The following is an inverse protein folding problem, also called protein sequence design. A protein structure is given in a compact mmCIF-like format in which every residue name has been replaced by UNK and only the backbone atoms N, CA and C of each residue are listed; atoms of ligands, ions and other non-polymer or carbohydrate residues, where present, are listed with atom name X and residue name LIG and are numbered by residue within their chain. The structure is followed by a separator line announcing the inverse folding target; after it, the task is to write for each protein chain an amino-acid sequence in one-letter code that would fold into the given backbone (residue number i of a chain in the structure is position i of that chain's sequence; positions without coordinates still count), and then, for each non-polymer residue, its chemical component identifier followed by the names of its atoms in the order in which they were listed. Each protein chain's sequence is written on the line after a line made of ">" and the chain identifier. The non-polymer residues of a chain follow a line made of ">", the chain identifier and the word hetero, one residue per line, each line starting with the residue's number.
data_IF_231550429284
#
_entry.id   IF_231550429284
#
_cell.length_a   1.000
_cell.length_b   1.000
_cell.length_c   1.000
_cell.angle_alpha   90.00
_cell.angle_beta   90.00
_cell.angle_gamma   90.00
#
_symmetry.space_group_name_H-M   'P 1'
#
loop_
_entity.id
_entity.type
_entity.pdbx_description
1 polymer ?
#
# COMPACT_ATOMS: atom_id res chain seq x y z
N UNK A 1 -85.48 -0.74 -24.23
CA UNK A 1 -84.01 -0.13 -24.35
C UNK A 1 -82.97 -1.40 -24.05
N UNK A 2 -82.22 -1.47 -24.92
CA UNK A 2 -81.22 -2.27 -24.76
C UNK A 2 -79.67 -1.81 -24.33
N UNK A 3 -79.70 -1.98 -22.66
CA UNK A 3 -77.71 -1.96 -22.11
C UNK A 3 -76.54 -2.11 -23.54
N UNK A 4 -76.34 -1.10 -23.98
CA UNK A 4 -74.91 -1.09 -25.10
C UNK A 4 -73.96 -1.97 -23.60
N UNK A 5 -73.37 -3.11 -23.45
CA UNK A 5 -71.87 -3.45 -23.34
C UNK A 5 -70.61 -3.55 -23.89
N UNK A 6 -70.51 -2.00 -24.28
CA UNK A 6 -69.55 -2.07 -24.87
C UNK A 6 -68.38 -1.14 -24.18
N UNK A 7 -68.53 -0.99 -22.72
CA UNK A 7 -67.70 -0.59 -21.60
C UNK A 7 -66.23 -1.76 -21.24
N UNK A 8 -66.60 -3.07 -21.68
CA UNK A 8 -65.21 -3.63 -20.85
C UNK A 8 -63.89 -3.78 -21.49
N UNK A 9 -63.98 -3.21 -23.13
CA UNK A 9 -62.27 -2.85 -23.58
C UNK A 9 -61.84 -1.52 -22.79
N UNK A 10 -62.14 -0.55 -22.34
CA UNK A 10 -61.77 0.57 -22.16
C UNK A 10 -61.06 0.58 -20.61
N UNK A 11 -61.82 -0.38 -19.47
CA UNK A 11 -61.25 -0.58 -18.33
C UNK A 11 -60.24 -1.70 -18.27
N UNK A 12 -59.88 -2.48 -19.03
CA UNK A 12 -58.35 -3.38 -19.65
C UNK A 12 -57.39 -2.75 -19.68
N UNK A 13 -57.73 -1.34 -20.64
CA UNK A 13 -56.62 -0.44 -21.48
C UNK A 13 -56.40 0.32 -20.15
N UNK A 14 -57.18 0.40 -18.94
CA UNK A 14 -56.56 1.56 -18.06
C UNK A 14 -55.72 0.90 -17.38
N UNK A 15 -56.47 -0.28 -16.61
CA UNK A 15 -55.54 -1.23 -15.84
C UNK A 15 -53.91 -1.61 -16.37
N UNK A 16 -54.09 -1.84 -17.78
CA UNK A 16 -52.39 -1.94 -18.50
C UNK A 16 -51.94 -0.77 -18.29
N UNK A 17 -52.58 0.73 -18.57
CA UNK A 17 -51.91 1.71 -18.51
C UNK A 17 -51.17 1.59 -17.42
N UNK A 18 -52.08 2.10 -15.55
CA UNK A 18 -51.59 1.76 -14.73
C UNK A 18 -50.31 1.08 -14.44
N UNK A 19 -50.53 -0.17 -14.91
CA UNK A 19 -49.18 -1.03 -14.44
C UNK A 19 -47.99 -1.24 -15.00
N UNK A 20 -48.77 -0.43 -16.83
CA UNK A 20 -46.98 0.24 -17.36
C UNK A 20 -46.13 1.27 -16.54
N UNK A 21 -47.17 2.34 -16.10
CA UNK A 21 -46.87 3.44 -15.35
C UNK A 21 -46.03 3.16 -14.31
N UNK A 22 -46.53 2.21 -13.23
CA UNK A 22 -46.06 1.49 -11.78
C UNK A 22 -44.69 0.68 -11.99
N UNK A 23 -44.59 -0.32 -13.37
CA UNK A 23 -43.39 -0.62 -13.74
C UNK A 23 -42.44 0.35 -13.93
N UNK A 24 -42.52 1.51 -15.20
CA UNK A 24 -41.93 2.54 -15.09
C UNK A 24 -41.44 3.25 -13.75
N UNK A 25 -42.03 3.55 -12.50
CA UNK A 25 -41.84 4.09 -11.59
C UNK A 25 -41.08 2.77 -10.66
N UNK A 26 -40.94 1.90 -10.61
CA UNK A 26 -40.57 0.66 -10.10
C UNK A 26 -39.00 0.32 -10.75
N UNK A 27 -38.87 0.69 -12.21
CA UNK A 27 -37.74 0.96 -13.07
C UNK A 27 -36.72 1.85 -12.71
N UNK A 28 -37.15 3.14 -12.45
CA UNK A 28 -36.33 4.31 -12.28
C UNK A 28 -36.28 4.50 -11.11
N UNK A 29 -36.86 3.81 -9.67
CA UNK A 29 -36.52 3.68 -8.53
C UNK A 29 -35.08 2.95 -8.34
N UNK A 30 -35.04 1.52 -8.97
CA UNK A 30 -34.09 0.65 -9.05
C UNK A 30 -32.88 1.32 -10.09
N UNK A 31 -32.85 2.38 -10.91
CA UNK A 31 -31.79 3.01 -11.75
C UNK A 31 -31.20 3.75 -10.21
N UNK A 32 -32.21 4.62 -9.95
CA UNK A 32 -31.82 5.25 -9.22
C UNK A 32 -30.87 4.95 -7.66
N UNK A 33 -30.90 3.67 -6.89
CA UNK A 33 -30.43 2.55 -6.26
C UNK A 33 -29.06 2.60 -7.01
N UNK A 34 -29.37 1.63 -8.07
CA UNK A 34 -28.41 1.14 -8.79
C UNK A 34 -27.18 2.39 -9.06
N UNK A 35 -27.51 3.72 -8.86
CA UNK A 35 -26.40 4.38 -9.15
C UNK A 35 -25.71 5.54 -8.10
N UNK A 36 -27.00 5.11 -6.54
CA UNK A 36 -26.51 5.12 -5.28
C UNK A 36 -25.12 4.25 -5.21
N UNK A 37 -25.67 2.51 -5.43
CA UNK A 37 -24.69 1.69 -5.16
C UNK A 37 -23.28 1.92 -6.00
N UNK A 38 -23.28 2.16 -7.16
CA UNK A 38 -21.81 2.26 -8.08
C UNK A 38 -21.12 3.72 -7.62
N UNK A 39 -21.77 4.72 -6.97
CA UNK A 39 -21.32 5.71 -6.84
C UNK A 39 -20.37 5.12 -5.14
N UNK A 40 -20.78 4.77 -4.27
CA UNK A 40 -20.72 3.89 -3.27
C UNK A 40 -19.36 2.95 -3.52
N UNK A 41 -19.69 2.93 -4.71
CA UNK A 41 -18.00 1.35 -4.95
C UNK A 41 -16.80 1.64 -5.53
N UNK A 42 -17.46 3.25 -6.69
CA UNK A 42 -16.46 3.84 -6.85
C UNK A 42 -14.92 4.92 -5.85
N UNK A 43 -16.02 5.19 -4.68
CA UNK A 43 -15.24 5.60 -3.42
C UNK A 43 -14.65 4.86 -2.51
N UNK A 44 -15.29 3.29 -2.17
CA UNK A 44 -14.46 2.60 -1.56
C UNK A 44 -13.16 2.03 -2.60
N UNK A 45 -13.33 2.31 -4.08
CA UNK A 45 -12.25 1.79 -5.05
C UNK A 45 -11.34 2.71 -5.14
N UNK A 46 -11.89 4.33 -5.00
CA UNK A 46 -10.51 5.20 -4.53
C UNK A 46 -9.62 5.30 -3.26
N UNK A 47 -10.98 4.93 -2.06
CA UNK A 47 -9.92 4.64 -1.15
C UNK A 47 -9.08 3.59 -1.14
N UNK A 48 -9.01 2.59 -1.58
CA UNK A 48 -8.55 1.43 -1.72
C UNK A 48 -7.02 1.68 -2.45
N UNK A 49 -7.58 2.52 -3.53
CA UNK A 49 -6.13 2.94 -4.17
C UNK A 49 -5.07 3.41 -3.35
N UNK A 50 -5.63 4.34 -2.38
CA UNK A 50 -4.76 5.67 -1.69
C UNK A 50 -4.20 4.64 -0.79
N UNK A 51 -5.02 3.34 0.01
CA UNK A 51 -4.16 2.64 1.22
C UNK A 51 -2.94 1.68 0.30
N UNK A 52 -3.71 1.18 -0.26
CA UNK A 52 -2.53 0.47 -1.65
C UNK A 52 -0.71 1.40 -1.37
N UNK A 53 -1.04 2.98 -1.94
CA UNK A 53 -0.13 3.38 -2.14
C UNK A 53 0.63 3.71 -0.78
N UNK A 54 -0.12 3.64 -0.09
CA UNK A 54 0.60 3.72 1.43
C UNK A 54 1.26 3.21 2.02
N UNK A 55 0.67 1.73 1.77
CA UNK A 55 1.13 0.22 2.02
C UNK A 55 2.75 0.07 1.06
N UNK A 56 2.42 0.63 -0.37
CA UNK A 56 3.79 1.09 -1.00
C UNK A 56 4.75 1.47 -0.43
N UNK A 57 4.50 3.03 0.09
CA UNK A 57 5.22 3.65 0.96
C UNK A 57 5.63 3.36 2.34
N UNK A 58 5.33 2.46 3.13
CA UNK A 58 5.35 1.95 4.03
C UNK A 58 6.52 0.93 3.93
N UNK A 59 5.97 -0.11 3.30
CA UNK A 59 7.10 -1.06 2.20
C UNK A 59 8.41 -0.73 1.85
N UNK A 60 8.65 0.73 1.36
CA UNK A 60 9.88 1.33 0.78
C UNK A 60 10.54 1.74 2.39
N UNK A 61 9.75 2.60 3.39
CA UNK A 61 10.49 3.12 4.06
C UNK A 61 10.85 1.68 5.50
N UNK A 62 10.51 0.90 5.33
CA UNK A 62 10.92 -0.53 6.06
C UNK A 62 11.75 -1.10 5.62
N UNK A 63 11.90 -1.19 3.72
CA UNK A 63 13.15 -1.68 3.33
C UNK A 63 14.39 -0.28 3.64
N UNK A 64 14.61 0.40 3.57
CA UNK A 64 15.28 1.43 3.82
C UNK A 64 15.88 1.60 5.33
N UNK A 65 15.23 1.48 6.61
CA UNK A 65 15.52 1.30 8.05
C UNK A 65 15.90 -0.71 7.82
N UNK A 66 15.78 -1.20 7.18
CA UNK A 66 15.90 -2.53 7.45
C UNK A 66 17.33 -2.23 6.80
N UNK A 67 17.97 -1.90 5.59
CA UNK A 67 19.09 -1.54 4.94
C UNK A 67 20.37 -0.85 6.03
N UNK A 68 19.85 0.12 6.47
CA UNK A 68 20.28 0.94 7.74
C UNK A 68 20.61 0.03 8.79
N UNK A 69 19.68 -0.63 9.00
CA UNK A 69 19.77 -1.48 10.39
C UNK A 69 21.03 -2.94 10.35
N UNK A 70 21.24 -2.71 8.99
CA UNK A 70 21.92 -3.97 8.36
C UNK A 70 23.45 -3.02 8.77
N UNK A 71 23.17 -2.14 8.09
CA UNK A 71 24.56 -1.22 7.99
C UNK A 71 25.15 -1.26 9.30
N UNK A 72 24.41 -0.51 10.30
CA UNK A 72 24.55 -0.62 11.75
C UNK A 72 25.00 -1.97 12.34
N UNK A 73 24.51 -2.87 11.90
CA UNK A 73 24.79 -4.39 12.40
C UNK A 73 26.24 -4.58 12.04
N UNK A 74 26.61 -4.20 10.87
CA UNK A 74 27.83 -4.51 10.39
C UNK A 74 28.97 -3.88 11.41
N UNK A 75 28.59 -2.29 11.52
CA UNK A 75 29.37 -1.24 12.28
C UNK A 75 29.93 -2.10 13.59
N UNK A 76 28.57 -2.51 13.95
CA UNK A 76 28.61 -3.10 15.39
C UNK A 76 29.81 -3.85 15.71
N UNK A 77 29.42 -5.23 14.66
CA UNK A 77 30.19 -6.74 14.67
C UNK A 77 31.83 -5.93 14.54
N UNK A 78 32.14 -4.99 13.21
CA UNK A 78 33.60 -4.57 13.76
C UNK A 78 33.97 -3.82 14.85
N UNK A 79 33.05 -3.12 15.38
CA UNK A 79 33.81 -2.63 16.75
C UNK A 79 33.97 -3.20 17.64
N UNK A 80 33.31 -4.67 17.78
CA UNK A 80 33.24 -5.80 18.88
C UNK A 80 34.48 -6.15 18.60
N UNK A 81 34.96 -6.60 17.42
CA UNK A 81 35.82 -7.38 16.98
C UNK A 81 37.32 -6.27 17.92
N UNK A 82 37.55 -5.15 16.96
CA UNK A 82 38.41 -4.19 17.35
C UNK A 82 38.15 -3.62 19.37
N UNK A 83 37.10 -4.33 19.99
CA UNK A 83 37.21 -3.73 21.43
C UNK A 83 38.17 -5.52 21.68
N UNK A 84 37.97 -6.31 21.75
CA UNK A 84 38.53 -7.59 21.56
C UNK A 84 39.55 -7.57 21.34
N UNK A 85 40.51 -7.16 20.31
CA UNK A 85 41.66 -6.61 19.85
C UNK A 85 43.07 -6.06 20.73
N UNK A 86 41.85 -4.93 21.17
CA UNK A 86 42.92 -3.74 22.16
C UNK A 86 42.97 -4.62 23.51
N UNK A 87 41.60 -5.37 24.00
CA UNK A 87 41.69 -5.85 24.97
C UNK A 87 42.80 -7.19 24.99
N UNK A 88 42.67 -7.39 23.99
CA UNK A 88 43.61 -8.50 24.17
C UNK A 88 45.28 -7.80 24.22
N UNK A 89 45.74 -6.64 23.70
CA UNK A 89 47.09 -5.97 23.72
C UNK A 89 46.88 -5.06 25.04
N UNK A 90 45.68 -4.91 25.62
CA UNK A 90 46.01 -4.30 27.16
C UNK A 90 46.52 -5.34 27.95
N UNK A 91 45.91 -6.50 27.75
CA UNK A 91 46.16 -7.83 28.91
C UNK A 91 47.24 -7.97 28.79
N UNK A 92 47.50 -8.38 27.17
CA UNK A 92 49.71 -7.85 26.60
C UNK A 92 50.46 -7.29 27.68
N UNK A 93 50.31 -6.12 27.57
CA UNK A 93 51.13 -4.72 28.19
C UNK A 93 50.95 -4.66 29.36
N UNK A 94 49.77 -5.11 29.93
CA UNK A 94 49.66 -5.68 31.48
C UNK A 94 50.84 -6.23 31.97
N UNK A 95 50.90 -7.40 31.65
CA UNK A 95 51.89 -8.83 32.03
C UNK A 95 53.19 -8.61 31.53
N UNK A 96 53.46 -7.81 30.26
CA UNK A 96 54.68 -7.17 30.20
C UNK A 96 55.24 -5.91 31.23
N UNK A 97 54.20 -4.68 31.93
CA UNK A 97 54.41 -4.06 32.62
C UNK A 97 54.58 -4.78 34.05
N UNK A 98 53.78 -5.40 34.54
CA UNK A 98 53.87 -6.48 35.75
C UNK A 98 55.41 -7.25 35.76
N UNK A 99 55.66 -8.06 34.69
CA UNK A 99 57.17 -8.46 34.90
C UNK A 99 58.41 -7.45 34.80
N UNK A 100 58.02 -6.38 34.09
CA UNK A 100 58.89 -5.00 34.01
C UNK A 100 59.25 -4.35 35.49
N UNK A 101 57.96 -4.40 36.35
CA UNK A 101 58.01 -4.42 37.86
C UNK A 101 58.66 -4.82 38.65
N UNK A 102 58.51 -6.14 38.44
CA UNK A 102 59.32 -7.54 39.27
C UNK A 102 60.76 -7.39 39.52
N UNK A 103 61.11 -7.43 37.65
CA UNK A 103 62.40 -7.27 37.91
C UNK A 103 63.40 -5.96 37.91
N UNK A 104 62.10 -4.47 38.12
CA UNK A 104 62.92 -3.09 38.25
C UNK A 104 63.07 -3.47 39.84
N UNK A 105 62.03 -3.91 40.67
CA UNK A 105 61.94 -3.68 42.36
C UNK A 105 63.23 -4.68 42.55
N UNK A 106 63.55 -5.71 42.08
CA UNK A 106 64.73 -6.69 42.56
C UNK A 106 66.08 -5.76 42.86
N UNK A 107 66.32 -4.74 42.02
CA UNK A 107 67.36 -3.77 41.98
C UNK A 107 67.75 -2.66 42.84
N UNK A 108 68.69 -2.61 43.46
CA UNK A 108 68.99 -1.67 44.42
C UNK A 108 68.45 -0.11 44.34
N UNK A 109 67.18 0.21 45.71
CA UNK A 109 66.90 1.61 45.57
C UNK A 109 67.84 2.71 45.96
N UNK A 110 68.11 3.86 44.97
CA UNK A 110 68.79 4.81 45.58
C UNK A 110 69.89 6.14 45.13
N UNK A 111 70.56 4.67 44.10
CA UNK A 111 71.82 5.44 43.47
C UNK A 111 71.57 6.41 42.04
N UNK A 112 72.02 7.34 42.46
CA UNK A 112 71.74 8.46 40.87
C UNK A 112 72.90 7.71 39.79
N UNK A 113 73.03 7.40 39.30
CA UNK A 113 73.99 7.84 37.80
C UNK A 113 75.10 8.78 37.87
N UNK A 114 74.63 10.56 38.17
CA UNK A 114 75.56 11.12 37.64
C UNK A 114 76.11 11.12 39.51
N UNK A 115 76.16 10.83 40.42
CA UNK A 115 76.71 10.81 41.66
C UNK A 115 78.11 9.82 41.45
N UNK A 116 77.47 8.85 41.57
CA UNK A 116 78.22 7.63 41.15
C UNK A 116 79.31 8.02 40.01
N UNK A 117 78.90 9.18 38.80
CA UNK A 117 79.80 10.04 37.90
C UNK A 117 80.93 10.44 38.50
N UNK A 118 80.27 11.43 39.35
CA UNK A 118 81.02 12.16 40.03
C UNK A 118 82.41 11.96 41.15
N UNK A 119 82.19 10.99 41.60
CA UNK A 119 82.59 9.98 42.82
C UNK A 119 83.81 8.85 41.87
N UNK A 120 83.41 9.01 40.61
CA UNK A 120 84.72 8.36 39.68
C UNK A 120 85.62 9.25 39.40
N UNK A 121 84.85 10.06 39.00
CA UNK A 121 85.81 10.84 38.32
C UNK A 121 87.02 12.50 39.16
N UNK A 122 86.41 12.18 40.28
CA UNK A 122 87.16 12.58 41.88
C UNK A 122 88.30 12.01 42.06
N UNK A 123 88.25 10.28 41.89
CA UNK A 123 88.86 9.35 42.21
C UNK A 123 89.51 9.21 41.33
N UNK A 124 89.96 9.28 39.91
CA UNK A 124 90.28 9.46 38.76
C UNK A 124 91.38 10.85 38.95
N UNK A 125 90.95 11.48 38.96
CA UNK A 125 91.76 12.99 39.07
C UNK A 125 92.52 12.83 40.17
N UNK A 126 92.22 11.91 41.14
CA UNK A 126 93.12 11.85 42.66
C UNK A 126 94.52 11.33 42.23
N UNK A 127 94.14 10.53 41.67
CA UNK A 127 95.39 9.30 41.09
C UNK A 127 96.30 9.79 40.15
N UNK A 128 95.58 11.16 39.13
CA UNK A 128 96.03 11.79 38.08
C UNK A 128 97.10 12.75 38.88
N UNK A 129 96.61 13.68 40.12
CA UNK A 129 97.29 14.53 40.39
C UNK A 129 98.25 14.42 41.59
N UNK A 130 98.29 13.59 42.12
CA UNK A 130 99.19 13.13 43.36
C UNK A 130 99.98 12.05 43.36
N UNK A 131 101.31 11.89 44.44
CA UNK A 131 101.87 11.19 44.60
C UNK A 131 101.61 10.25 45.56
N UNK A 132 101.04 9.36 45.12
CA UNK A 132 100.27 8.08 46.26
C UNK A 132 101.09 7.14 46.51
N UNK A 133 101.50 6.60 47.55
CA UNK A 133 102.11 5.25 47.75
C UNK A 133 100.93 4.32 47.53
N UNK A 134 101.87 3.42 46.57
CA UNK A 134 101.51 1.94 45.29
C UNK A 134 99.78 1.24 46.25
N UNK A 135 99.78 1.12 47.40
CA UNK A 135 99.09 0.75 48.28
C UNK A 135 97.68 1.40 48.03
N UNK A 136 97.49 3.16 48.72
CA UNK A 136 96.62 3.66 48.34
C UNK A 136 96.25 3.90 47.22
N UNK A 137 97.15 3.83 46.09
CA UNK A 137 96.54 3.61 44.61
C UNK A 137 96.00 2.48 44.34
N UNK A 138 96.07 1.64 44.47
CA UNK A 138 95.47 0.30 44.72
C UNK A 138 94.25 0.04 45.06
N UNK A 139 94.17 0.13 46.06
CA UNK A 139 92.73 1.10 47.14
C UNK A 139 91.89 1.81 46.37
N UNK A 140 92.11 2.97 45.75
CA UNK A 140 91.37 3.75 45.01
C UNK A 140 91.14 3.67 43.43
N UNK A 141 91.73 2.75 42.50
CA UNK A 141 91.59 1.71 41.68
C UNK A 141 90.51 0.76 42.23
N UNK A 142 90.60 -0.18 43.21
CA UNK A 142 89.44 -0.61 43.41
C UNK A 142 88.55 -0.16 43.39
N UNK A 143 88.26 0.87 44.58
CA UNK A 143 87.18 1.56 44.54
C UNK A 143 86.32 2.30 43.32
N UNK A 144 87.06 2.77 42.82
CA UNK A 144 87.12 2.98 41.10
C UNK A 144 86.14 1.56 40.32
N UNK A 145 86.66 0.82 40.54
CA UNK A 145 86.56 -0.38 39.96
C UNK A 145 84.63 -0.88 40.11
N UNK A 146 84.92 -0.74 41.82
CA UNK A 146 83.68 -1.33 42.18
C UNK A 146 82.15 0.07 41.56
N UNK A 147 82.75 1.13 41.83
CA UNK A 147 81.79 2.54 41.49
C UNK A 147 81.76 2.43 40.22
N UNK A 148 82.47 1.64 39.06
CA UNK A 148 81.89 1.76 37.93
C UNK A 148 81.10 0.31 37.52
N UNK A 149 81.28 -0.91 38.40
CA UNK A 149 80.16 -1.76 38.60
C UNK A 149 78.99 -1.44 38.92
N UNK A 150 78.93 -0.84 40.07
CA UNK A 150 77.57 -0.14 40.62
C UNK A 150 76.61 0.84 39.25
N UNK A 151 77.65 1.53 38.70
CA UNK A 151 77.05 2.62 37.64
C UNK A 151 76.73 1.83 36.23
N UNK A 152 77.17 0.89 36.08
CA UNK A 152 76.93 -0.34 34.89
C UNK A 152 75.62 -0.80 34.97
N UNK A 153 75.57 -0.96 36.62
CA UNK A 153 74.48 -1.76 37.24
C UNK A 153 73.20 -0.40 37.32
N UNK A 154 73.19 0.57 37.85
CA UNK A 154 72.05 1.69 37.35
C UNK A 154 72.14 2.28 36.57
N UNK A 155 73.08 2.51 35.32
CA UNK A 155 72.61 2.88 33.87
C UNK A 155 71.44 1.80 33.36
N UNK A 156 71.72 0.56 33.68
CA UNK A 156 70.75 -0.51 32.99
C UNK A 156 69.67 -0.55 33.59
N UNK A 157 69.26 0.04 34.91
CA UNK A 157 68.35 -0.12 35.69
C UNK A 157 66.85 1.49 35.44
N UNK A 158 67.88 2.54 34.64
CA UNK A 158 67.25 3.44 34.33
C UNK A 158 66.84 3.23 33.20
N UNK A 159 67.33 2.41 32.14
CA UNK A 159 66.90 2.17 30.89
C UNK A 159 65.87 1.58 30.78
N UNK A 160 66.16 -0.05 31.65
CA UNK A 160 64.50 -0.32 32.00
C UNK A 160 63.41 0.25 32.90
N UNK A 161 63.61 1.24 33.85
CA UNK A 161 62.49 2.05 33.40
C UNK A 161 61.85 3.16 33.30
N UNK A 162 62.57 3.72 32.34
CA UNK A 162 62.25 4.57 30.62
C UNK A 162 61.24 3.95 29.94
N UNK A 163 61.67 2.70 29.54
CA UNK A 163 61.22 1.56 28.84
C UNK A 163 59.48 1.51 29.59
N UNK A 164 59.71 1.23 31.22
CA UNK A 164 59.07 0.83 31.78
C UNK A 164 57.87 1.96 31.67
N UNK A 165 58.21 2.87 31.74
CA UNK A 165 57.35 4.44 31.76
C UNK A 165 56.48 4.79 30.33
N UNK A 166 57.11 4.20 29.20
CA UNK A 166 56.86 4.90 27.93
C UNK A 166 55.75 3.80 27.66
N UNK A 167 56.26 2.60 27.90
CA UNK A 167 55.10 1.23 27.99
C UNK A 167 53.80 1.46 28.89
N UNK A 168 54.04 2.40 29.81
CA UNK A 168 52.77 2.38 30.74
C UNK A 168 52.03 3.75 30.25
N UNK A 169 52.54 4.65 29.78
CA UNK A 169 51.88 5.63 28.59
C UNK A 169 51.60 4.79 27.84
N UNK A 170 51.77 4.19 26.80
CA UNK A 170 51.07 3.21 25.83
C UNK A 170 49.89 2.46 26.10
N UNK A 171 49.89 1.65 27.61
CA UNK A 171 49.17 1.06 28.29
C UNK A 171 47.65 1.87 28.43
N UNK A 172 48.09 2.92 29.04
CA UNK A 172 47.20 4.04 29.61
C UNK A 172 46.10 4.70 28.10
N UNK A 173 47.03 4.71 26.76
CA UNK A 173 46.36 5.33 25.50
C UNK A 173 45.49 4.11 24.73
N UNK A 174 45.94 3.05 25.18
CA UNK A 174 45.05 1.47 24.82
C UNK A 174 44.09 1.97 25.68
N UNK A 175 44.04 1.86 26.98
CA UNK A 175 42.78 1.97 27.98
C UNK A 175 41.99 3.03 27.52
N UNK A 176 42.41 4.16 27.11
CA UNK A 176 41.40 5.61 26.93
C UNK A 176 40.80 4.37 25.61
N UNK A 177 41.25 4.30 24.11
CA UNK A 177 40.95 3.31 22.98
C UNK A 177 39.92 2.83 23.30
N UNK A 178 40.18 1.74 24.37
CA UNK A 178 39.16 0.67 25.23
C UNK A 178 37.75 1.48 25.41
N UNK A 179 38.05 2.49 26.21
CA UNK A 179 36.73 3.07 27.08
C UNK A 179 36.09 3.94 25.74
N UNK A 180 36.70 4.22 24.94
CA UNK A 180 36.02 4.84 23.24
C UNK A 180 35.35 3.74 22.92
N UNK A 181 36.11 3.00 22.35
CA UNK A 181 35.41 1.73 21.90
C UNK A 181 34.27 1.36 22.10
N UNK A 182 34.13 1.36 23.54
CA UNK A 182 32.64 0.99 24.20
C UNK A 182 31.73 2.17 24.29
N UNK A 183 31.98 3.51 24.17
CA UNK A 183 30.74 4.10 24.41
C UNK A 183 30.50 4.36 22.69
N UNK A 184 31.26 3.90 21.64
CA UNK A 184 30.93 3.92 19.92
C UNK A 184 29.83 2.50 20.09
N UNK A 185 30.39 1.44 20.12
CA UNK A 185 29.28 0.60 20.86
C UNK A 185 28.02 0.78 21.30
N UNK A 186 27.80 1.37 22.51
CA UNK A 186 27.02 1.43 23.29
C UNK A 186 26.05 2.50 22.53
N UNK A 187 26.77 3.68 21.25
CA UNK A 187 26.01 4.65 20.51
C UNK A 187 24.92 3.80 19.63
N UNK A 188 26.17 3.02 18.67
CA UNK A 188 25.45 1.99 17.65
C UNK A 188 24.25 1.10 18.60
N UNK A 189 24.47 0.46 19.78
CA UNK A 189 23.48 -0.34 20.07
C UNK A 189 22.18 0.60 20.54
N UNK A 190 22.64 1.77 21.17
CA UNK A 190 21.38 3.15 21.10
C UNK A 190 20.57 2.86 20.09
N UNK A 191 21.35 3.53 19.01
CA UNK A 191 20.58 3.39 17.49
C UNK A 191 20.09 2.31 16.82
N UNK A 192 20.65 1.08 17.04
CA UNK A 192 19.71 0.10 16.61
C UNK A 192 18.75 -0.46 17.11
N UNK A 193 18.54 -0.53 18.92
CA UNK A 193 17.55 -0.86 19.35
C UNK A 193 16.15 0.65 18.83
N UNK A 194 16.70 1.96 18.30
CA UNK A 194 15.52 2.85 18.14
C UNK A 194 15.01 2.22 16.95
N UNK A 195 16.00 1.76 15.38
CA UNK A 195 15.79 1.38 14.60
C UNK A 195 14.78 0.20 14.22
N UNK A 196 15.02 -0.34 15.49
CA UNK A 196 14.42 -1.86 16.12
C UNK A 196 12.96 -1.46 16.17
N UNK A 197 12.75 -0.45 17.27
CA UNK A 197 11.28 0.27 17.50
C UNK A 197 10.32 0.72 16.21
N UNK A 198 11.16 1.51 14.96
CA UNK A 198 10.99 2.00 14.80
C UNK A 198 9.92 0.97 13.48
N UNK A 199 11.12 -0.20 13.43
CA UNK A 199 10.69 -0.88 11.82
C UNK A 199 9.18 -1.82 13.06
N UNK A 200 9.47 -1.67 14.17
CA UNK A 200 8.12 -2.41 14.63
C UNK A 200 6.58 -2.13 14.31
N UNK A 201 7.25 -0.30 14.55
CA UNK A 201 5.96 0.34 14.14
C UNK A 201 4.98 0.47 13.08
N UNK A 202 6.43 0.68 11.91
CA UNK A 202 6.14 0.66 10.05
C UNK A 202 5.27 -0.80 9.88
N UNK A 203 5.85 -1.85 10.75
CA UNK A 203 5.31 -3.00 10.59
C UNK A 203 3.53 -2.80 11.05
N UNK A 204 3.39 -2.67 11.88
CA UNK A 204 2.28 -2.68 12.83
C UNK A 204 1.18 -1.49 11.85
N UNK A 205 1.51 -0.57 11.25
CA UNK A 205 1.23 1.07 10.84
C UNK A 205 0.84 -0.13 9.58
N UNK A 206 1.29 -1.16 8.99
CA UNK A 206 1.31 -1.45 7.45
C UNK A 206 0.35 -2.97 7.67
N UNK A 207 0.30 -3.59 8.83
CA UNK A 207 -0.62 -4.60 9.14
C UNK A 207 -1.53 -4.44 9.51
N UNK A 208 -2.53 -2.69 9.98
CA UNK A 208 -3.11 -2.39 10.31
C UNK A 208 -3.82 -1.79 8.59
N UNK A 209 -3.49 -1.30 7.61
CA UNK A 209 -4.42 -0.66 6.73
C UNK A 209 -3.86 -2.13 5.50
N UNK A 210 -3.26 -2.82 5.63
CA UNK A 210 -3.52 -4.41 5.20
C UNK A 210 -4.83 -4.80 5.56
N UNK A 211 -5.31 -4.52 6.72
CA UNK A 211 -6.64 -5.38 6.91
C UNK A 211 -7.66 -4.51 6.69
N UNK A 212 -7.45 -2.87 6.67
CA UNK A 212 -8.56 -1.91 6.35
C UNK A 212 -8.52 -2.42 4.65
N UNK A 213 -7.50 -2.16 4.31
CA UNK A 213 -7.85 -2.81 2.48
C UNK A 213 -8.67 -4.38 2.33
N UNK A 214 -8.53 -5.48 3.17
CA UNK A 214 -8.93 -6.54 3.18
C UNK A 214 -10.18 -6.18 3.17
N UNK A 215 -10.97 -5.38 4.34
CA UNK A 215 -12.35 -4.94 4.73
C UNK A 215 -12.97 -4.18 3.80
N UNK A 216 -12.29 -3.26 2.80
CA UNK A 216 -12.92 -2.60 1.67
C UNK A 216 -13.22 -3.94 0.67
N UNK A 217 -12.12 -4.55 0.54
CA UNK A 217 -12.42 -5.77 -0.43
C UNK A 217 -13.52 -6.29 -0.23
N UNK A 218 -13.70 -7.02 0.69
CA UNK A 218 -15.04 -7.58 1.11
C UNK A 218 -16.64 -6.69 0.93
N UNK A 219 -16.30 -5.05 1.56
CA UNK A 219 -17.45 -4.14 1.09
C UNK A 219 -17.81 -4.00 -0.68
N UNK A 220 -16.47 -4.55 -1.09
CA UNK A 220 -16.89 -3.85 -2.55
C UNK A 220 -17.35 -5.01 -3.48
N UNK A 221 -16.74 -6.28 -2.66
CA UNK A 221 -17.63 -7.53 -3.62
C UNK A 221 -18.99 -7.82 -2.91
N UNK A 222 -19.52 -7.30 -1.94
CA UNK A 222 -20.67 -7.16 -1.46
C UNK A 222 -21.61 -5.75 -2.26
N UNK A 223 -21.11 -4.99 -2.57
CA UNK A 223 -21.81 -3.41 -3.06
C UNK A 223 -21.74 -4.14 -4.52
N UNK A 224 -20.83 -4.47 -5.02
CA UNK A 224 -20.78 -5.53 -6.19
C UNK A 224 -21.81 -6.30 -6.73
N UNK A 225 -21.69 -7.40 -5.92
CA UNK A 225 -22.88 -8.35 -6.10
C UNK A 225 -24.56 -7.77 -6.01
N UNK A 226 -24.75 -6.44 -4.73
CA UNK A 226 -26.13 -6.07 -4.90
C UNK A 226 -26.22 -5.13 -6.29
N UNK A 227 -25.30 -4.80 -7.03
CA UNK A 227 -25.17 -4.04 -8.30
C UNK A 227 -25.91 -4.81 -9.26
N UNK A 228 -25.24 -6.64 -9.10
CA UNK A 228 -25.39 -7.27 -10.25
C UNK A 228 -26.88 -7.88 -9.87
N UNK A 229 -27.51 -7.69 -8.63
CA UNK A 229 -28.75 -7.92 -8.37
C UNK A 229 -29.82 -7.22 -8.87
N UNK A 230 -29.52 -5.91 -8.24
CA UNK A 230 -30.23 -4.92 -8.98
C UNK A 230 -30.29 -5.01 -10.85
N UNK A 231 -29.27 -4.92 -11.23
CA UNK A 231 -29.23 -5.17 -13.09
C UNK A 231 -30.13 -5.92 -13.13
N UNK A 232 -30.13 -7.42 -12.73
CA UNK A 232 -31.39 -8.51 -12.66
C UNK A 232 -32.64 -8.03 -12.42
N UNK A 233 -33.06 -7.53 -11.78
CA UNK A 233 -34.28 -6.87 -11.25
C UNK A 233 -34.69 -5.92 -12.25
N UNK A 234 -33.93 -5.12 -12.64
CA UNK A 234 -34.26 -4.07 -13.98
C UNK A 234 -34.36 -4.42 -14.81
N UNK A 235 -33.52 -5.64 -15.45
CA UNK A 235 -33.82 -6.08 -17.08
C UNK A 235 -35.40 -7.20 -16.65
N UNK A 236 -35.65 -7.82 -15.25
CA UNK A 236 -36.81 -8.94 -15.21
C UNK A 236 -38.13 -7.71 -15.27
N UNK A 237 -37.87 -6.52 -14.60
CA UNK A 237 -39.01 -5.47 -14.96
C UNK A 237 -39.48 -4.79 -16.56
N UNK A 238 -38.00 -4.46 -17.31
CA UNK A 238 -38.04 -4.43 -18.36
C UNK A 238 -38.57 -5.10 -19.02
N UNK A 239 -38.60 -6.84 -18.61
CA UNK A 239 -39.33 -7.32 -19.93
C UNK A 239 -40.64 -8.01 -19.45
N UNK A 240 -40.97 -7.53 -18.41
CA UNK A 240 -42.36 -7.34 -17.82
C UNK A 240 -43.21 -6.24 -18.44
N UNK A 241 -42.62 -5.30 -18.44
CA UNK A 241 -42.97 -3.71 -19.56
C UNK A 241 -43.17 -4.54 -20.42
N UNK A 242 -42.24 -4.66 -20.97
CA UNK A 242 -42.31 -5.18 -22.75
C UNK A 242 -43.50 -5.99 -23.28
N UNK A 243 -43.61 -6.95 -22.19
CA UNK A 243 -44.95 -7.84 -22.22
C UNK A 243 -45.82 -7.09 -21.93
N UNK A 244 -46.25 -6.22 -21.57
CA UNK A 244 -47.53 -5.41 -21.17
C UNK A 244 -47.71 -4.39 -22.30
N UNK A 245 -46.80 -3.71 -22.85
CA UNK A 245 -46.45 -3.24 -24.01
C UNK A 245 -47.22 -4.15 -25.58
N UNK A 246 -46.48 -4.92 -25.53
CA UNK A 246 -47.06 -5.94 -26.60
C UNK A 246 -48.53 -6.23 -26.40
N UNK A 247 -48.85 -6.35 -25.38
CA UNK A 247 -50.30 -6.61 -25.03
C UNK A 247 -51.23 -5.29 -24.83
N UNK A 248 -50.96 -4.10 -25.06
CA UNK A 248 -51.60 -2.85 -25.30
C UNK A 248 -51.23 -2.47 -26.63
N UNK A 249 -50.43 -3.10 -27.46
CA UNK A 249 -50.83 -3.41 -29.19
C UNK A 249 -51.43 -3.88 -29.51
N UNK A 250 -51.75 -5.16 -28.94
CA UNK A 250 -52.63 -6.03 -29.46
C UNK A 250 -53.88 -5.43 -29.05
N UNK A 251 -54.20 -5.35 -28.18
CA UNK A 251 -55.28 -4.61 -27.82
C UNK A 251 -55.99 -3.40 -28.28
N UNK A 252 -55.10 -2.60 -28.61
CA UNK A 252 -55.19 -1.44 -29.95
C UNK A 252 -55.83 -1.72 -31.41
N UNK A 253 -54.70 -2.75 -31.74
CA UNK A 253 -55.12 -3.10 -32.55
C UNK A 253 -56.51 -4.18 -33.14
N UNK A 254 -56.60 -5.02 -32.16
CA UNK A 254 -58.02 -5.38 -32.05
C UNK A 254 -58.98 -4.47 -32.05
N UNK A 255 -59.20 -3.62 -31.48
CA UNK A 255 -60.27 -2.25 -30.86
C UNK A 255 -60.02 -1.70 -32.60
N UNK A 256 -58.96 -1.37 -33.00
CA UNK A 256 -59.23 -0.86 -34.68
C UNK A 256 -59.97 -1.71 -35.36
N UNK A 257 -59.47 -3.10 -35.52
CA UNK A 257 -60.30 -4.32 -36.32
C UNK A 257 -61.36 -4.14 -36.16
N UNK A 258 -62.03 -4.11 -34.81
CA UNK A 258 -63.42 -3.92 -34.49
C UNK A 258 -64.07 -2.99 -35.10
N UNK A 259 -63.26 -1.60 -34.74
CA UNK A 259 -64.15 -0.22 -35.27
C UNK A 259 -64.46 -0.15 -36.73
N UNK A 260 -63.22 -0.80 -37.56
CA UNK A 260 -62.90 -0.97 -38.64
C UNK A 260 -64.75 -1.66 -39.42
N UNK A 261 -64.12 -3.14 -38.80
CA UNK A 261 -65.22 -4.12 -39.13
C UNK A 261 -67.00 -3.48 -39.06
N UNK A 262 -67.10 -2.79 -37.62
CA UNK A 262 -68.17 -2.35 -37.06
C UNK A 262 -68.68 -1.22 -38.35
N UNK A 263 -67.84 -0.28 -38.57
CA UNK A 263 -67.97 0.38 -39.32
C UNK A 263 -68.54 0.20 -40.73
N UNK A 264 -67.75 -0.60 -41.42
CA UNK A 264 -68.34 -1.47 -42.42
C UNK A 264 -69.66 -2.58 -42.32
N UNK A 265 -70.13 -2.65 -41.29
CA UNK A 265 -70.93 -2.93 -40.87
C UNK A 265 -72.62 -2.40 -40.81
N UNK A 266 -72.08 -1.23 -40.51
CA UNK A 266 -73.26 0.03 -40.68
C UNK A 266 -73.29 0.58 -41.69
N UNK A 267 -71.92 0.44 -42.11
CA UNK A 267 -72.53 1.11 -44.07
C UNK A 267 -72.85 0.23 -44.55
N UNK A 268 -73.15 -1.58 -44.60
CA UNK A 268 -73.87 -2.27 -45.48
C UNK A 268 -75.03 -2.23 -44.90
N UNK A 269 -75.39 -1.64 -43.26
CA UNK A 269 -76.49 -1.77 -42.65
C UNK A 269 -77.78 -0.32 -43.39
N UNK A 270 -77.04 0.73 -43.78
CA UNK A 270 -77.20 1.68 -44.47
C UNK A 270 -77.68 1.38 -45.56
N UNK A 271 -76.70 1.14 -46.23
CA UNK A 271 -76.98 0.95 -47.78
C UNK A 271 -78.27 -0.17 -47.83
N UNK A 272 -78.54 -1.28 -47.16
CA UNK A 272 -79.07 -2.22 -46.83
C UNK A 272 -80.86 -1.56 -47.16
N UNK A 273 -80.68 -0.44 -45.29
CA UNK A 273 -82.16 0.31 -45.58
C UNK A 273 -82.57 0.98 -46.55
N UNK A 274 -81.33 2.16 -47.39
CA UNK A 274 -81.57 2.94 -48.68
C UNK A 274 -82.48 2.32 -49.69
N UNK A 275 -81.46 0.50 -50.06
CA UNK A 275 -82.18 -0.16 -50.71
C UNK A 275 -83.41 -0.74 -50.77
N UNK A 276 -84.39 -0.94 -49.29
CA UNK A 276 -85.23 -0.97 -48.92
C UNK A 276 -86.46 0.13 -49.01
N UNK A 277 -85.64 1.39 -48.72
CA UNK A 277 -86.53 2.36 -49.03
C UNK A 277 -87.02 2.80 -50.11
N UNK A 278 -85.69 2.44 -51.30
CA UNK A 278 -85.73 2.72 -52.91
C UNK A 278 -86.38 1.69 -53.49
N UNK A 279 -86.78 0.20 -52.86
CA UNK A 279 -87.45 -0.19 -53.33
C UNK A 279 -89.38 -0.68 -52.78
N UNK A 280 -88.97 0.62 -51.95
CA UNK A 280 -91.06 0.71 -51.47
C UNK A 280 -91.45 1.65 -52.48
N UNK A 281 -90.71 2.75 -52.50
CA UNK A 281 -90.81 4.23 -53.68
C UNK A 281 -90.70 3.26 -55.05
N UNK A 282 -90.04 2.07 -55.85
CA UNK A 282 -90.47 1.51 -56.90
C UNK A 282 -91.76 0.94 -56.91
N UNK A 283 -92.31 0.12 -55.75
CA UNK A 283 -93.41 -0.48 -55.37
C UNK A 283 -94.73 0.38 -55.62
N UNK A 284 -94.82 1.28 -54.92
CA UNK A 284 -95.37 2.46 -54.99
C UNK A 284 -95.43 2.86 -56.36
N UNK A 285 -94.71 2.74 -57.41
CA UNK A 285 -94.79 3.29 -58.98
C UNK A 285 -94.45 5.00 -58.93
N UNK A 286 -93.25 5.41 -57.89
CA UNK A 286 -93.25 6.95 -58.28
C UNK A 286 -91.28 6.78 -58.91
N UNK A 287 -91.86 7.87 -59.37
CA UNK A 287 -90.26 8.37 -59.86
C UNK A 287 -88.91 8.13 -59.51
N UNK A 288 -88.41 7.64 -59.67
CA UNK A 288 -86.87 7.30 -59.45
C UNK A 288 -85.82 8.39 -59.34
N UNK A 289 -85.26 8.94 -58.49
CA UNK A 289 -83.85 9.61 -58.91
C UNK A 289 -82.74 9.45 -59.62
N UNK A 290 -81.60 9.77 -60.19
CA UNK A 290 -80.71 8.66 -60.84
C UNK A 290 -79.81 8.05 -59.64
N UNK A 291 -79.66 8.80 -58.41
CA UNK A 291 -78.74 8.45 -57.48
C UNK A 291 -79.56 7.09 -56.48
N UNK A 292 -80.63 7.45 -56.69
CA UNK A 292 -81.68 5.91 -56.33
C UNK A 292 -81.99 5.31 -57.21
N UNK A 293 -81.59 5.04 -58.47
CA UNK A 293 -81.75 4.16 -59.27
C UNK A 293 -80.28 3.60 -59.30
N UNK A 294 -78.72 3.74 -59.08
CA UNK A 294 -77.72 3.54 -58.98
C UNK A 294 -77.47 2.89 -57.49
N UNK A 295 -78.21 3.43 -56.59
CA UNK A 295 -78.56 2.51 -55.12
C UNK A 295 -78.58 0.77 -55.56
N UNK A 296 -80.04 0.75 -56.41
CA UNK A 296 -80.36 -0.23 -56.98
C UNK A 296 -80.06 -1.04 -57.58
N UNK A 297 -79.48 -0.61 -58.58
CA UNK A 297 -78.44 -1.74 -59.97
C UNK A 297 -77.26 -1.40 -59.94
N UNK A 298 -76.27 0.10 -58.71
CA UNK A 298 -74.98 0.12 -59.14
C UNK A 298 -74.68 -1.19 -58.57
N UNK A 299 -73.38 -1.96 -59.45
CA UNK A 299 -73.01 -3.12 -59.13
C UNK A 299 -72.56 -3.25 -57.84
N UNK A 300 -72.49 -4.34 -57.20
CA UNK A 300 -71.60 -4.64 -55.70
C UNK A 300 -70.51 -5.39 -56.08
N UNK A 301 -69.65 -4.43 -56.84
CA UNK A 301 -68.44 -5.37 -57.17
C UNK A 301 -67.27 -3.84 -57.33
N UNK A 302 -66.77 -3.48 -55.77
CA UNK A 302 -65.66 -3.60 -55.18
C UNK A 302 -64.53 -4.71 -54.41
N UNK A 303 -64.43 -5.52 -55.82
CA UNK A 303 -63.95 -6.80 -55.50
C UNK A 303 -63.35 -7.19 -56.22
N UNK A 304 -62.30 -6.28 -56.99
CA UNK A 304 -61.18 -6.70 -57.66
C UNK A 304 -60.53 -5.22 -57.87
N UNK A 305 -59.48 -5.15 -56.96
CA UNK A 305 -58.23 -4.64 -57.24
C UNK A 305 -57.12 -5.17 -58.22
N UNK A 306 -57.20 -5.65 -59.79
CA UNK A 306 -56.18 -6.55 -60.03
C UNK A 306 -56.87 -5.56 -61.67
N UNK A 307 -56.30 -4.40 -61.94
CA UNK A 307 -55.49 -4.52 -63.24
C UNK A 307 -54.70 -3.51 -63.56
N UNK A 308 -53.42 -3.41 -63.50
CA UNK A 308 -52.90 -3.66 -64.88
C UNK A 308 -52.86 -2.62 -65.50
N UNK A 309 -51.61 -2.03 -64.72
CA UNK A 309 -50.52 -0.99 -65.47
C UNK A 309 -49.36 -0.95 -66.03
N UNK A 310 -49.47 -1.89 -67.25
CA UNK A 310 -47.98 -1.93 -68.00
C UNK A 310 -48.51 -2.17 -69.38
N UNK A 311 -48.19 -0.90 -70.06
CA UNK A 311 -48.12 -0.67 -71.66
C UNK A 311 -47.08 0.59 -71.70
N UNK A 312 -46.29 0.31 -72.01
CA UNK A 312 -44.87 1.62 -72.26
C UNK A 312 -44.72 2.84 -71.72
#
# INVERSE_FOLDING_TARGET
>A
MPYNMSSLPKAEEDEISLKRSQLRDEITKLKEERVKLVKQFDSLRDRRTELIEKVKQLRTQIETVRGEFKVKLDQLNKLKEKKDSVFKEIQGMRKQLDEAKKSSTQQQPGLRPEVLRRRIKELEWRVETSSLPLDEEKRIIQKIAELEKKLAEVKKTVKVREKGTVSRAEYLAKKVELSAVKEDISKVVAELNEKKRILSSLKEERDKISKEIDDINKKMDEVSNSIKQLNQQITEKYNELDSYNAKSRRMAEQSRQENITRMGENEKEILEKKRKDVEEKLKQKKRLTFEELYILYGDVDRNNGKDNSNIH
#
